data_IF_099262155062
#
_entry.id   IF_099262155062
#
_cell.length_a   1.000
_cell.length_b   1.000
_cell.length_c   1.000
_cell.angle_alpha   90.00
_cell.angle_beta   90.00
_cell.angle_gamma   90.00
#
_symmetry.space_group_name_H-M   'P 1'
#
loop_
_entity.id
_entity.type
_entity.pdbx_description
1 polymer ?
#
# COMPACT_ATOMS: atom_id res chain seq x y z
N UNK A 1 18.74 21.01 68.87
CA UNK A 1 17.29 20.73 68.15
C UNK A 1 17.91 21.34 66.51
N UNK A 2 17.78 20.06 65.69
CA UNK A 2 18.34 19.84 64.29
C UNK A 2 16.54 21.00 63.44
N UNK A 3 16.83 21.64 62.67
CA UNK A 3 15.89 22.45 61.86
C UNK A 3 15.90 21.31 60.63
N UNK A 4 14.95 21.00 60.41
CA UNK A 4 14.18 19.82 59.00
C UNK A 4 14.27 21.20 58.28
N UNK A 5 15.22 20.92 57.16
CA UNK A 5 15.34 21.74 55.61
C UNK A 5 13.34 20.90 55.05
N UNK A 6 12.96 21.79 54.73
CA UNK A 6 11.60 22.00 53.72
C UNK A 6 12.03 22.06 52.26
N UNK A 7 12.08 20.40 51.87
CA UNK A 7 12.41 20.72 50.48
C UNK A 7 11.55 21.61 49.90
N UNK A 8 11.72 22.11 48.75
CA UNK A 8 10.56 22.84 47.69
C UNK A 8 9.91 21.69 46.82
N UNK A 9 8.99 22.32 46.71
CA UNK A 9 8.27 21.42 45.76
C UNK A 9 8.17 21.42 44.59
N UNK A 10 9.37 22.17 43.69
CA UNK A 10 9.95 21.91 42.91
C UNK A 10 10.73 20.91 42.70
N UNK A 11 12.12 21.01 43.94
CA UNK A 11 12.73 19.81 43.49
C UNK A 11 12.10 18.42 44.06
N UNK A 12 11.25 18.06 44.46
CA UNK A 12 10.26 16.99 44.01
C UNK A 12 9.67 16.57 42.94
N UNK A 13 9.46 18.01 41.99
CA UNK A 13 8.78 17.45 41.04
C UNK A 13 9.84 17.13 39.97
N UNK A 14 11.36 17.77 39.87
CA UNK A 14 12.25 17.64 38.94
C UNK A 14 12.90 16.28 39.24
N UNK A 15 12.82 15.55 40.68
CA UNK A 15 13.20 14.48 40.76
C UNK A 15 12.69 13.56 40.14
N UNK A 16 11.22 13.65 40.08
CA UNK A 16 10.08 12.46 39.50
C UNK A 16 10.29 12.78 38.15
N UNK A 17 10.58 13.75 37.42
CA UNK A 17 10.66 13.46 36.23
C UNK A 17 12.10 13.03 36.16
N UNK A 18 12.95 13.26 37.01
CA UNK A 18 14.22 12.57 36.14
C UNK A 18 14.44 10.80 36.84
N UNK A 19 13.56 10.95 37.46
CA UNK A 19 13.53 9.18 37.69
C UNK A 19 12.43 8.67 36.85
N UNK A 20 11.69 9.26 36.35
CA UNK A 20 10.48 8.80 35.11
C UNK A 20 11.46 8.70 33.73
N UNK A 21 12.54 9.13 33.62
CA UNK A 21 13.56 9.50 32.45
C UNK A 21 14.22 8.30 32.54
N UNK A 22 14.76 8.09 33.66
CA UNK A 22 15.81 6.97 34.15
C UNK A 22 15.37 5.99 34.09
N UNK A 23 13.69 5.03 34.60
CA UNK A 23 13.09 3.68 34.12
C UNK A 23 12.75 3.68 33.05
N UNK A 24 12.26 4.91 32.39
CA UNK A 24 11.81 4.71 31.05
C UNK A 24 13.29 4.04 30.10
N UNK A 25 14.35 4.72 29.95
CA UNK A 25 15.67 4.35 29.43
C UNK A 25 15.92 2.76 30.03
N UNK A 26 15.80 2.55 31.10
CA UNK A 26 16.28 1.09 31.08
C UNK A 26 15.35 0.10 31.09
N UNK A 27 14.17 0.75 30.96
CA UNK A 27 13.11 -0.32 29.83
C UNK A 27 13.60 -0.23 28.57
N UNK A 28 13.67 0.52 28.18
CA UNK A 28 14.01 0.45 26.67
C UNK A 28 15.11 -0.26 26.33
N UNK A 29 16.28 0.21 27.17
CA UNK A 29 17.58 -0.83 26.67
C UNK A 29 17.03 -2.24 27.21
N UNK A 30 16.49 -2.62 28.06
CA UNK A 30 16.06 -4.16 28.92
C UNK A 30 14.66 -4.79 27.09
N UNK A 31 14.28 -3.92 26.89
CA UNK A 31 13.14 -4.32 25.66
C UNK A 31 13.94 -4.54 24.43
N UNK A 32 14.72 -3.84 24.30
CA UNK A 32 15.66 -3.39 23.04
C UNK A 32 16.66 -4.73 22.99
N UNK A 33 17.33 -5.22 24.54
CA UNK A 33 17.94 -6.49 24.30
C UNK A 33 17.19 -7.49 23.99
N UNK A 34 15.93 -7.62 24.68
CA UNK A 34 14.92 -8.93 24.36
C UNK A 34 14.93 -9.15 22.45
N UNK A 35 14.74 -7.76 21.87
CA UNK A 35 14.49 -7.71 20.95
C UNK A 35 15.46 -8.25 19.42
N UNK A 36 16.59 -8.50 20.54
CA UNK A 36 18.20 -9.09 19.53
C UNK A 36 18.18 -10.08 19.38
N UNK A 37 17.98 -11.14 18.30
CA UNK A 37 17.62 -12.24 18.46
C UNK A 37 18.62 -13.03 18.94
N UNK A 38 18.52 -14.06 20.06
CA UNK A 38 19.68 -14.47 21.09
C UNK A 38 20.51 -15.36 19.50
N UNK A 39 21.52 -14.41 19.57
CA UNK A 39 22.63 -15.49 18.94
C UNK A 39 23.08 -16.70 19.26
N UNK A 40 22.09 -17.57 19.11
CA UNK A 40 22.29 -18.96 19.32
C UNK A 40 23.64 -19.17 18.93
N UNK A 41 24.72 -19.38 19.02
CA UNK A 41 25.93 -20.01 18.73
C UNK A 41 25.50 -21.87 18.69
N UNK A 42 24.69 -21.59 18.04
CA UNK A 42 24.71 -23.48 17.45
C UNK A 42 25.45 -23.69 16.33
N UNK A 43 26.53 -24.03 16.73
CA UNK A 43 27.46 -24.08 15.70
C UNK A 43 27.27 -25.51 14.97
N UNK A 44 26.15 -25.87 14.30
CA UNK A 44 25.85 -25.94 13.04
C UNK A 44 26.25 -26.02 11.83
N UNK A 45 26.93 -26.95 11.50
CA UNK A 45 27.65 -27.09 10.02
C UNK A 45 26.53 -26.25 9.07
N UNK A 46 26.79 -25.36 9.06
CA UNK A 46 26.68 -24.17 7.77
C UNK A 46 26.75 -25.28 6.30
N UNK A 47 26.50 -25.56 5.93
CA UNK A 47 26.71 -26.32 4.64
C UNK A 47 26.71 -25.42 3.78
N UNK A 48 28.19 -25.26 3.33
CA UNK A 48 28.22 -24.25 2.38
C UNK A 48 27.74 -24.45 0.69
N UNK A 49 26.62 -24.83 0.37
CA UNK A 49 25.75 -25.38 -0.52
C UNK A 49 24.96 -24.61 -1.23
N UNK A 50 24.45 -23.43 -0.07
CA UNK A 50 23.74 -21.91 -0.61
C UNK A 50 24.14 -20.92 -1.02
N UNK A 51 25.67 -20.69 -1.29
CA UNK A 51 25.88 -19.89 -2.07
C UNK A 51 25.80 -20.02 -3.57
N UNK A 52 25.29 -20.61 -4.64
CA UNK A 52 24.94 -20.30 -5.52
C UNK A 52 23.61 -20.29 -5.69
N UNK A 53 22.33 -20.09 -5.28
CA UNK A 53 21.54 -20.37 -5.55
C UNK A 53 21.12 -18.55 -6.23
N UNK A 54 20.60 -18.45 -7.27
CA UNK A 54 19.78 -17.33 -7.80
C UNK A 54 19.68 -16.06 -7.06
N UNK A 55 19.55 -14.79 -6.74
CA UNK A 55 18.48 -13.93 -5.82
C UNK A 55 17.59 -14.07 -6.12
N UNK A 56 16.94 -14.07 -7.73
CA UNK A 56 15.67 -14.55 -8.10
C UNK A 56 14.54 -15.56 -7.47
N UNK A 57 15.39 -16.76 -7.50
CA UNK A 57 14.74 -17.90 -6.99
C UNK A 57 14.80 -17.73 -5.68
N UNK A 58 15.35 -16.79 -5.22
CA UNK A 58 15.18 -16.66 -3.10
C UNK A 58 13.94 -16.03 -2.75
N UNK A 59 13.15 -15.16 -3.69
CA UNK A 59 11.78 -14.65 -3.63
C UNK A 59 10.39 -15.47 -3.60
N UNK A 60 9.92 -15.81 -2.14
CA UNK A 60 8.84 -16.49 -2.53
C UNK A 60 7.18 -15.89 -2.67
N UNK A 61 6.60 -16.76 -3.41
CA UNK A 61 5.10 -16.52 -2.92
C UNK A 61 4.71 -15.54 -1.49
N UNK A 62 4.39 -16.26 -0.82
CA UNK A 62 4.29 -15.54 0.55
C UNK A 62 5.06 -14.08 1.03
N UNK A 63 6.09 -13.95 0.06
CA UNK A 63 6.72 -12.67 0.26
C UNK A 63 5.82 -10.94 0.27
N UNK A 64 5.82 -10.37 1.28
CA UNK A 64 5.28 -9.51 1.13
C UNK A 64 6.22 -8.11 0.15
N UNK A 65 5.79 -7.37 -0.82
CA UNK A 65 6.46 -6.71 -1.92
C UNK A 65 5.71 -5.49 -1.81
N UNK A 66 6.64 -4.63 -1.93
CA UNK A 66 6.11 -2.89 -1.85
C UNK A 66 7.05 -2.23 -3.25
N UNK A 67 6.21 -2.29 -4.10
CA UNK A 67 6.69 -1.43 -5.46
C UNK A 67 6.56 0.15 -5.54
N UNK A 68 7.42 0.80 -6.16
CA UNK A 68 7.73 2.27 -6.67
C UNK A 68 7.82 2.44 -8.01
N UNK A 69 7.15 3.48 -8.38
CA UNK A 69 7.47 4.56 -9.61
C UNK A 69 7.93 6.17 -9.34
N UNK A 70 8.12 6.36 -10.24
CA UNK A 70 7.79 8.41 -9.94
C UNK A 70 7.31 8.56 -9.59
N UNK A 71 5.55 8.14 -9.47
CA UNK A 71 4.41 8.98 -8.86
C UNK A 71 3.73 8.34 -7.36
N UNK A 72 4.36 7.25 -7.59
CA UNK A 72 4.03 6.21 -6.17
C UNK A 72 4.90 5.48 -5.80
N UNK A 73 4.71 5.92 -4.30
CA UNK A 73 6.05 4.99 -3.45
C UNK A 73 5.17 3.92 -2.46
N UNK A 74 6.15 2.69 -2.28
CA UNK A 74 6.30 2.16 -1.19
C UNK A 74 3.87 1.11 -1.49
N UNK A 75 3.46 1.28 -3.05
CA UNK A 75 2.62 0.51 -2.92
C UNK A 75 2.78 -0.89 -2.90
N UNK A 76 1.91 -1.62 -1.73
CA UNK A 76 2.06 -3.37 -1.93
C UNK A 76 1.31 -4.09 -3.01
N UNK A 77 2.02 -4.70 -3.15
CA UNK A 77 1.89 -5.74 -5.07
C UNK A 77 0.93 -6.53 -4.32
N UNK A 78 0.06 -7.14 -4.80
CA UNK A 78 -1.00 -8.01 -4.39
C UNK A 78 -0.45 -9.00 -5.00
N UNK A 79 -0.64 -10.61 -4.31
CA UNK A 79 0.34 -11.98 -4.53
C UNK A 79 -0.15 -12.13 -6.03
N UNK A 80 -1.31 -11.54 -6.71
CA UNK A 80 -1.50 -12.27 -8.14
C UNK A 80 -0.43 -11.83 -8.97
N UNK A 81 -0.46 -10.44 -9.04
CA UNK A 81 0.50 -9.70 -9.64
C UNK A 81 1.64 -9.88 -9.47
N UNK A 82 2.30 -10.76 -7.69
CA UNK A 82 3.88 -10.91 -7.95
C UNK A 82 4.07 -12.53 -8.25
N UNK A 83 3.08 -13.42 -8.06
CA UNK A 83 3.16 -14.56 -9.00
C UNK A 83 3.75 -14.43 -10.53
N UNK A 84 2.82 -13.43 -11.02
CA UNK A 84 2.70 -13.09 -12.44
C UNK A 84 4.55 -12.36 -12.68
N UNK A 85 5.14 -11.75 -11.62
CA UNK A 85 6.10 -10.43 -12.51
C UNK A 85 7.30 -11.51 -11.31
N UNK A 86 7.11 -12.32 -10.87
CA UNK A 86 8.39 -13.68 -10.68
C UNK A 86 8.30 -14.51 -11.65
N UNK A 87 7.13 -15.10 -12.34
CA UNK A 87 6.95 -15.86 -13.88
C UNK A 87 7.58 -15.03 -15.08
N UNK A 88 7.57 -13.88 -15.16
CA UNK A 88 8.22 -13.01 -16.03
C UNK A 88 9.92 -13.09 -15.79
N UNK A 89 9.96 -12.44 -14.76
CA UNK A 89 11.53 -12.41 -14.29
C UNK A 89 12.47 -13.65 -14.23
N UNK A 90 11.84 -14.63 -13.63
CA UNK A 90 12.50 -16.77 -13.94
C UNK A 90 13.19 -16.55 -15.84
N UNK A 91 12.44 -15.90 -16.55
CA UNK A 91 12.81 -16.50 -18.11
C UNK A 91 13.63 -15.49 -18.17
N UNK A 92 14.11 -14.19 -17.31
CA UNK A 92 15.32 -13.35 -17.50
C UNK A 92 16.51 -13.83 -18.22
N UNK A 93 17.16 -13.72 -18.38
CA UNK A 93 18.87 -14.20 -19.04
C UNK A 93 20.05 -13.11 -18.16
N UNK A 94 20.88 -13.56 -17.78
CA UNK A 94 21.82 -12.94 -16.64
C UNK A 94 22.24 -12.51 -17.41
N UNK A 95 23.10 -10.82 -17.09
CA UNK A 95 23.72 -10.50 -17.95
C UNK A 95 24.85 -9.71 -17.12
N UNK A 96 26.08 -8.81 -17.04
CA UNK A 96 26.73 -8.39 -16.64
C UNK A 96 26.01 -6.92 -16.00
N UNK A 97 26.75 -6.20 -14.93
CA UNK A 97 26.28 -4.94 -14.66
C UNK A 97 26.42 -3.85 -15.25
N UNK A 98 25.74 -3.43 -16.03
CA UNK A 98 25.82 -2.28 -17.64
C UNK A 98 26.18 -1.07 -17.09
N UNK A 99 26.76 -0.41 -17.88
CA UNK A 99 27.10 1.03 -17.68
C UNK A 99 26.14 2.08 -17.09
N UNK A 100 25.51 1.99 -17.62
CA UNK A 100 24.40 3.38 -17.51
C UNK A 100 23.26 2.15 -17.15
N UNK A 101 22.62 2.45 -15.93
CA UNK A 101 21.39 1.94 -15.02
C UNK A 101 20.79 3.28 -14.51
N UNK A 102 19.26 3.64 -15.01
CA UNK A 102 18.48 4.15 -14.05
C UNK A 102 17.29 3.63 -13.90
N UNK A 103 16.95 2.98 -12.66
CA UNK A 103 15.54 2.54 -12.35
C UNK A 103 14.29 3.34 -12.58
N UNK A 104 13.54 2.86 -13.03
CA UNK A 104 12.36 3.63 -12.91
C UNK A 104 10.61 2.66 -12.36
N UNK A 105 11.10 1.61 -12.08
CA UNK A 105 10.92 0.97 -11.04
C UNK A 105 11.66 0.53 -9.84
N UNK A 106 11.00 0.22 -8.65
CA UNK A 106 11.53 -0.38 -7.34
C UNK A 106 10.81 -0.73 -6.86
N UNK A 107 11.51 -2.00 -5.80
CA UNK A 107 10.85 -2.99 -5.29
C UNK A 107 11.71 -3.17 -3.78
N UNK A 108 10.91 -3.47 -3.08
CA UNK A 108 11.34 -4.56 -1.63
C UNK A 108 10.80 -5.38 -0.98
N UNK A 109 10.95 -6.10 -0.90
CA UNK A 109 10.58 -7.40 0.37
C UNK A 109 10.99 -7.52 1.31
N UNK A 110 9.76 -7.81 2.54
CA UNK A 110 9.88 -7.85 3.82
C UNK A 110 11.01 -8.85 4.30
N UNK A 111 11.91 -9.56 3.38
CA UNK A 111 13.10 -10.36 4.26
C UNK A 111 14.12 -9.70 3.31
N UNK A 112 14.37 -8.27 3.09
CA UNK A 112 15.03 -7.47 2.82
C UNK A 112 16.09 -7.67 1.23
N UNK A 113 15.33 -8.16 0.26
CA UNK A 113 16.01 -8.81 -1.30
C UNK A 113 15.22 -7.56 -1.64
N UNK A 114 15.85 -6.91 -2.96
CA UNK A 114 15.17 -5.21 -3.67
C UNK A 114 15.64 -5.83 -5.16
N UNK A 115 14.92 -5.27 -5.63
CA UNK A 115 14.73 -5.46 -6.98
C UNK A 115 14.39 -4.28 -7.78
N UNK A 116 14.94 -4.11 -9.01
CA UNK A 116 14.70 -2.21 -10.12
C UNK A 116 14.81 -2.95 -10.71
N UNK A 117 14.22 -2.05 -12.48
CA UNK A 117 14.01 -2.47 -13.78
C UNK A 117 13.94 -0.65 -14.61
N UNK A 118 14.79 -1.06 -15.36
CA UNK A 118 14.75 0.19 -16.59
C UNK A 118 14.06 -0.04 -17.60
N UNK A 119 13.46 -1.33 -17.51
CA UNK A 119 12.69 -2.36 -18.53
C UNK A 119 13.14 -2.56 -19.26
N UNK A 120 14.83 -2.52 -19.57
CA UNK A 120 15.77 -3.28 -20.31
C UNK A 120 16.07 -4.26 -19.40
N UNK A 121 17.10 -3.94 -18.72
CA UNK A 121 17.24 -4.96 -17.01
C UNK A 121 16.98 -4.70 -16.44
N UNK A 122 16.70 -5.95 -15.47
CA UNK A 122 15.84 -6.80 -14.16
C UNK A 122 17.06 -6.37 -13.57
N UNK A 123 17.38 -5.52 -12.04
CA UNK A 123 18.77 -5.90 -10.94
C UNK A 123 17.84 -6.07 -10.39
N UNK A 124 18.14 -7.19 -9.40
CA UNK A 124 17.72 -7.95 -7.73
C UNK A 124 19.36 -8.03 -6.79
N UNK A 125 19.00 -7.40 -6.12
CA UNK A 125 19.92 -7.20 -5.08
C UNK A 125 19.71 -7.13 -3.42
N UNK A 126 20.56 -7.37 -3.09
CA UNK A 126 20.64 -7.50 -1.12
C UNK A 126 21.59 -6.81 -0.92
N UNK A 127 22.23 -6.80 0.70
CA UNK A 127 23.08 -5.79 0.92
C UNK A 127 24.62 -6.20 0.36
N UNK A 128 24.56 -7.55 0.17
CA UNK A 128 26.16 -8.37 -0.16
C UNK A 128 26.00 -8.98 -1.81
N UNK A 129 25.19 -8.66 -2.19
CA UNK A 129 25.01 -9.26 -3.26
C UNK A 129 24.00 -8.84 -4.36
N UNK A 130 24.42 -8.63 -5.64
CA UNK A 130 23.70 -7.78 -7.21
C UNK A 130 23.84 -8.49 -7.71
N UNK A 131 22.37 -8.64 -9.03
CA UNK A 131 22.69 -9.87 -9.92
C UNK A 131 21.59 -8.86 -11.14
N UNK A 132 21.89 -9.04 -12.63
CA UNK A 132 21.01 -8.38 -13.48
C UNK A 132 21.20 -9.43 -14.37
N UNK A 133 19.52 -9.06 -15.11
CA UNK A 133 19.40 -9.62 -16.01
C UNK A 133 18.97 -8.93 -17.08
N UNK A 134 19.08 -9.05 -18.09
CA UNK A 134 17.92 -8.57 -19.40
C UNK A 134 16.73 -9.52 -19.53
N UNK A 135 15.83 -7.85 -20.11
CA UNK A 135 14.31 -7.96 -20.58
C UNK A 135 14.28 -8.04 -21.44
N UNK A 136 13.67 -9.52 -22.06
CA UNK A 136 13.29 -9.41 -23.92
C UNK A 136 13.09 -8.53 -24.34
N UNK A 137 13.32 -8.21 -25.50
CA UNK A 137 12.50 -6.87 -26.12
C UNK A 137 11.11 -7.16 -26.60
N UNK A 138 10.86 -8.12 -27.12
CA UNK A 138 9.60 -8.63 -27.15
C UNK A 138 8.21 -8.74 -25.54
N UNK A 139 9.42 -8.68 -24.56
CA UNK A 139 8.35 -8.94 -23.36
C UNK A 139 7.72 -7.33 -22.63
N UNK A 140 8.95 -6.31 -22.79
CA UNK A 140 8.97 -5.31 -22.40
C UNK A 140 7.86 -4.82 -21.94
N UNK A 141 7.14 -4.16 -22.92
CA UNK A 141 5.48 -3.60 -23.22
C UNK A 141 4.68 -4.49 -21.95
N UNK A 142 4.78 -6.30 -22.25
CA UNK A 142 4.08 -6.51 -21.49
C UNK A 142 4.48 -6.60 -19.81
N UNK A 143 5.55 -6.88 -19.46
CA UNK A 143 6.46 -6.73 -18.67
C UNK A 143 6.08 -5.06 -17.68
N UNK A 144 6.21 -4.16 -18.52
CA UNK A 144 5.88 -2.61 -17.99
C UNK A 144 4.26 -2.66 -18.04
N UNK A 145 3.49 -2.97 -18.28
CA UNK A 145 2.19 -2.95 -18.21
C UNK A 145 1.83 -4.01 -16.82
N UNK A 146 2.32 -4.89 -16.60
CA UNK A 146 1.95 -5.61 -15.48
C UNK A 146 2.59 -4.97 -14.62
N UNK A 147 3.73 -4.54 -14.53
CA UNK A 147 4.49 -3.69 -13.34
C UNK A 147 3.36 -2.36 -12.91
N UNK A 148 3.23 -1.35 -13.98
CA UNK A 148 1.42 -0.66 -14.03
C UNK A 148 0.63 -1.04 -13.46
N UNK A 149 -0.29 -2.29 -14.12
CA UNK A 149 -0.86 -2.97 -13.48
C UNK A 149 -1.13 -3.00 -11.91
N UNK A 150 0.21 -3.80 -11.39
CA UNK A 150 0.19 -3.83 -10.06
C UNK A 150 0.88 -2.41 -8.80
N UNK A 151 0.91 -1.56 -9.43
CA UNK A 151 0.62 0.13 -8.47
C UNK A 151 -0.69 0.32 -8.84
N UNK A 152 -1.54 0.65 -10.16
CA UNK A 152 -2.09 1.55 -10.08
C UNK A 152 -3.97 0.75 -9.91
N UNK A 153 -3.70 -1.02 -10.17
CA UNK A 153 -4.79 -1.74 -9.32
C UNK A 153 -5.02 -1.81 -7.77
N UNK A 154 -4.00 -1.66 -7.21
CA UNK A 154 -3.93 -1.41 -6.06
C UNK A 154 -4.68 -0.23 -5.47
N UNK A 155 -5.31 -1.03 -4.46
CA UNK A 155 -6.14 0.19 -3.35
C UNK A 155 -4.99 0.90 -2.13
N UNK A 156 -4.10 0.50 -1.90
CA UNK A 156 -2.52 1.06 -1.54
C UNK A 156 -2.79 2.99 -1.95
N UNK A 157 -2.47 2.35 -3.99
CA UNK A 157 -2.20 3.69 -4.98
C UNK A 157 -3.74 4.60 -4.60
N UNK A 158 -4.79 4.59 -4.22
CA UNK A 158 -5.94 5.31 -4.04
C UNK A 158 -5.82 6.26 -2.28
N UNK A 159 -4.79 5.16 -1.44
CA UNK A 159 -5.11 5.52 0.09
C UNK A 159 -4.05 6.77 -0.52
N UNK A 160 -2.92 6.77 -1.04
CA UNK A 160 -1.98 7.42 -0.93
C UNK A 160 -2.02 9.21 -1.50
N UNK A 161 -3.70 9.82 -0.73
CA UNK A 161 -3.97 10.60 -1.09
C UNK A 161 -3.22 11.76 -1.17
N UNK A 162 -1.92 12.24 -0.71
CA UNK A 162 -1.25 13.14 -0.12
C UNK A 162 -0.39 13.46 -2.11
N UNK A 163 -0.87 12.49 -2.47
CA UNK A 163 -0.17 12.14 -4.67
C UNK A 163 -1.08 12.58 -4.95
N UNK A 164 -2.55 12.69 -4.95
CA UNK A 164 -3.43 12.91 -5.63
C UNK A 164 -3.77 14.99 -5.52
N UNK A 165 -4.00 15.44 -6.82
CA UNK A 165 -4.05 17.03 -7.20
C UNK A 165 -5.23 17.18 -7.51
N UNK A 166 -6.14 16.60 -8.01
CA UNK A 166 -7.98 16.63 -8.09
C UNK A 166 -8.66 15.51 -8.13
N UNK A 167 -9.88 15.89 -6.60
CA UNK A 167 -10.98 14.69 -6.69
C UNK A 167 -11.76 15.19 -7.28
N UNK A 168 -12.73 14.26 -7.84
CA UNK A 168 -14.12 15.06 -8.57
C UNK A 168 -15.45 14.30 -8.11
N UNK A 169 -16.38 13.88 -7.85
CA UNK A 169 -17.31 13.16 -7.49
C UNK A 169 -18.56 13.49 -7.89
N UNK A 170 -19.11 12.07 -8.46
CA UNK A 170 -20.60 12.79 -9.89
C UNK A 170 -21.34 11.60 -9.16
N UNK A 171 -22.52 11.43 -9.05
CA UNK A 171 -23.68 11.25 -9.26
C UNK A 171 -24.42 10.69 -10.52
N UNK A 172 -24.03 11.41 -12.14
CA UNK A 172 -24.67 11.06 -12.82
C UNK A 172 -24.74 12.47 -13.65
N UNK A 173 -25.77 12.84 -12.74
CA UNK A 173 -26.44 14.80 -12.98
C UNK A 173 -25.63 15.75 -12.53
N UNK A 174 -24.94 15.80 -11.64
CA UNK A 174 -24.07 16.92 -10.78
C UNK A 174 -22.97 15.96 -10.27
N UNK A 175 -21.36 17.00 -10.86
CA UNK A 175 -20.49 16.85 -10.21
C UNK A 175 -19.46 17.73 -9.30
N UNK A 176 -19.39 17.43 -8.40
CA UNK A 176 -18.75 17.98 -7.41
C UNK A 176 -17.40 17.81 -7.37
N UNK A 177 -15.85 18.83 -6.45
CA UNK A 177 -14.96 19.02 -6.79
C UNK A 177 -14.82 18.73 -5.45
N UNK A 178 -14.14 17.78 -5.19
CA UNK A 178 -13.34 18.08 -3.74
C UNK A 178 -12.08 18.86 -2.78
N UNK A 179 -12.36 19.63 -2.28
CA UNK A 179 -11.49 20.15 -1.28
C UNK A 179 -10.04 19.67 -1.23
N UNK A 180 -8.79 20.21 -1.21
CA UNK A 180 -7.53 19.20 -1.03
C UNK A 180 -7.86 18.80 0.48
N UNK A 181 -8.66 19.67 1.61
CA UNK A 181 -8.29 19.13 2.92
C UNK A 181 -9.05 18.24 3.41
N UNK A 182 -10.07 17.58 2.29
CA UNK A 182 -11.27 16.51 2.74
C UNK A 182 -10.65 14.91 2.04
N UNK A 183 -9.08 15.56 1.51
CA UNK A 183 -8.82 14.16 0.58
C UNK A 183 -8.69 12.85 1.91
N UNK A 184 -8.26 13.64 2.51
CA UNK A 184 -7.68 12.53 3.69
C UNK A 184 -9.14 11.46 4.27
N UNK A 185 -10.06 12.60 4.40
CA UNK A 185 -11.56 12.31 4.74
C UNK A 185 -11.99 10.66 3.83
N UNK A 186 -12.10 10.71 2.56
CA UNK A 186 -12.32 10.53 1.56
C UNK A 186 -11.49 9.31 1.51
N UNK A 187 -9.98 9.55 1.70
CA UNK A 187 -9.48 8.33 1.47
C UNK A 187 -9.34 6.93 2.56
N UNK A 188 -9.84 7.79 3.62
CA UNK A 188 -10.21 6.93 4.38
C UNK A 188 -11.76 5.69 4.13
N UNK A 189 -12.58 6.27 3.75
CA UNK A 189 -13.58 6.26 3.33
C UNK A 189 -13.56 5.00 2.52
N UNK A 190 -12.75 4.93 1.45
CA UNK A 190 -12.60 3.90 0.82
C UNK A 190 -11.17 2.99 1.27
N UNK A 191 -12.00 2.08 2.11
CA UNK A 191 -11.55 1.61 2.97
C UNK A 191 -12.24 -0.01 2.76
N UNK A 192 -11.36 -0.70 1.60
CA UNK A 192 -11.56 -2.38 1.20
C UNK A 192 -11.47 -3.27 2.81
N UNK A 193 -12.63 -4.18 2.06
CA UNK A 193 -12.69 -5.51 2.93
C UNK A 193 -11.50 -6.43 2.62
N UNK A 194 -11.77 -6.89 0.74
CA UNK A 194 -10.94 -7.67 0.30
C UNK A 194 -11.21 -7.45 -0.54
N UNK A 195 -9.75 -7.55 -1.44
CA UNK A 195 -10.05 -7.58 -3.11
C UNK A 195 -10.84 -8.49 -3.87
N UNK A 196 -11.44 -8.57 -4.85
CA UNK A 196 -12.54 -9.41 -5.45
C UNK A 196 -12.11 -10.27 -6.99
N UNK A 197 -11.54 -9.22 -7.69
CA UNK A 197 -10.07 -9.20 -8.62
C UNK A 197 -11.07 -8.95 -10.41
N UNK A 198 -10.56 -9.62 -11.27
CA UNK A 198 -11.07 -8.59 -12.35
C UNK A 198 -12.61 -8.98 -12.89
N UNK A 199 -12.49 -10.25 -12.47
CA UNK A 199 -14.46 -10.29 -12.74
C UNK A 199 -15.41 -9.54 -11.74
N UNK A 200 -16.25 -8.51 -12.28
CA UNK A 200 -17.29 -8.62 -11.44
C UNK A 200 -18.34 -9.54 -10.90
N UNK A 201 -18.19 -8.95 -9.28
CA UNK A 201 -18.86 -10.47 -8.14
C UNK A 201 -20.51 -9.83 -8.66
N UNK A 202 -21.19 -11.08 -8.67
CA UNK A 202 -22.69 -11.16 -8.81
C UNK A 202 -23.41 -10.35 -7.99
N UNK A 203 -23.15 -10.06 -6.77
CA UNK A 203 -24.12 -9.16 -5.76
C UNK A 203 -23.91 -7.82 -6.07
N UNK A 204 -22.73 -7.30 -6.69
CA UNK A 204 -22.17 -6.18 -7.28
C UNK A 204 -23.30 -5.50 -8.73
N UNK A 205 -24.24 -6.60 -9.51
CA UNK A 205 -25.14 -6.34 -10.13
C UNK A 205 -26.36 -5.82 -9.66
N UNK A 206 -26.69 -5.93 -8.14
CA UNK A 206 -27.92 -5.20 -7.46
C UNK A 206 -27.41 -3.51 -7.53
N UNK A 207 -28.54 -3.61 -8.11
CA UNK A 207 -28.69 -1.71 -8.91
C UNK A 207 -29.32 -0.56 -7.28
N UNK A 208 -28.17 -0.36 -7.10
CA UNK A 208 -28.64 0.89 -5.55
C UNK A 208 -29.35 2.17 -6.76
N UNK A 209 -29.74 2.54 -5.48
CA UNK A 209 -30.92 4.03 -6.23
C UNK A 209 -29.57 4.77 -6.80
N UNK A 210 -28.60 5.31 -6.05
CA UNK A 210 -28.10 5.98 -6.97
C UNK A 210 -26.40 4.88 -6.97
N UNK A 211 -25.63 5.47 -8.03
CA UNK A 211 -24.11 5.08 -8.51
C UNK A 211 -23.61 6.32 -8.68
N UNK A 212 -22.59 6.53 -7.63
CA UNK A 212 -21.15 7.06 -7.90
C UNK A 212 -19.45 7.19 -8.66
N UNK A 213 -19.40 7.86 -9.05
CA UNK A 213 -18.48 7.88 -10.09
C UNK A 213 -17.25 9.30 -9.03
N UNK A 214 -16.22 8.39 -8.57
CA UNK A 214 -14.91 9.01 -8.21
C UNK A 214 -13.67 9.74 -8.94
N UNK A 215 -13.26 10.49 -9.65
CA UNK A 215 -12.06 10.46 -10.60
C UNK A 215 -11.12 11.10 -9.71
N UNK A 216 -10.05 10.76 -9.77
CA UNK A 216 -8.88 11.28 -8.72
C UNK A 216 -7.69 11.19 -10.02
N UNK A 217 -7.31 12.52 -10.01
CA UNK A 217 -6.21 12.56 -10.71
C UNK A 217 -4.79 13.12 -9.93
N UNK A 218 -3.67 12.60 -10.22
CA UNK A 218 -2.42 12.58 -9.71
C UNK A 218 -1.44 12.96 -10.85
N UNK A 219 -0.44 12.73 -9.88
CA UNK A 219 1.21 13.00 -10.82
C UNK A 219 1.18 12.22 -12.18
N UNK A 220 0.92 12.24 -13.30
CA UNK A 220 1.00 11.10 -13.99
C UNK A 220 0.45 9.91 -14.43
N UNK A 221 -0.89 9.49 -13.60
CA UNK A 221 -1.92 8.81 -13.51
C UNK A 221 -3.33 9.72 -13.30
N UNK A 222 -3.89 8.79 -13.45
CA UNK A 222 -5.72 8.49 -13.26
C UNK A 222 -6.07 7.59 -12.92
N UNK A 223 -7.21 7.66 -11.39
CA UNK A 223 -8.21 6.59 -11.58
C UNK A 223 -9.75 7.38 -11.31
N UNK A 224 -9.78 6.06 -11.80
CA UNK A 224 -11.82 6.45 -11.52
C UNK A 224 -12.11 5.28 -10.68
N UNK A 225 -12.82 5.59 -9.61
CA UNK A 225 -13.97 4.65 -8.58
C UNK A 225 -15.06 4.57 -8.76
N UNK A 226 -15.90 3.66 -9.62
CA UNK A 226 -17.21 3.29 -9.76
C UNK A 226 -17.59 2.38 -8.55
N UNK A 227 -18.85 3.03 -7.74
CA UNK A 227 -19.43 2.45 -6.42
C UNK A 227 -20.58 1.61 -7.66
N UNK A 228 -20.51 0.55 -7.04
CA UNK A 228 -20.99 -0.88 -7.29
C UNK A 228 -22.41 -1.13 -6.31
N UNK A 229 -23.59 -0.82 -5.93
CA UNK A 229 -24.31 -1.10 -4.47
C UNK A 229 -23.52 -0.05 -3.58
N UNK A 230 -23.96 -0.57 -2.41
CA UNK A 230 -23.83 -0.03 -1.07
C UNK A 230 -21.71 -0.38 -0.83
N UNK A 231 -21.70 -2.19 -1.23
CA UNK A 231 -20.44 -2.82 -0.68
C UNK A 231 -19.27 -3.12 -1.46
N UNK A 232 -19.23 -2.50 -2.96
CA UNK A 232 -18.56 -3.27 -4.06
C UNK A 232 -17.68 -1.67 -4.76
N UNK A 233 -16.84 -1.64 -5.31
CA UNK A 233 -16.36 -1.01 -5.99
C UNK A 233 -15.62 -1.18 -7.39
N UNK A 234 -15.58 -0.74 -8.33
CA UNK A 234 -14.84 -0.81 -9.26
C UNK A 234 -13.70 0.09 -9.51
N UNK A 235 -12.38 -0.48 -9.61
CA UNK A 235 -11.25 1.05 -9.74
C UNK A 235 -10.86 0.79 -11.09
N UNK A 236 -10.48 1.47 -12.45
CA UNK A 236 -10.47 1.50 -13.24
C UNK A 236 -8.77 2.76 -13.01
N UNK A 237 -7.69 2.38 -13.60
CA UNK A 237 -6.44 3.13 -14.27
C UNK A 237 -6.19 3.13 -15.09
N UNK A 238 -5.44 3.91 -15.50
CA UNK A 238 -5.01 3.79 -17.30
C UNK A 238 -4.49 2.63 -18.18
N UNK A 239 -4.01 1.84 -16.85
CA UNK A 239 -3.69 0.44 -17.26
C UNK A 239 -4.46 -0.99 -17.13
N UNK A 240 -5.27 -0.49 -15.96
CA UNK A 240 -6.02 -1.87 -15.11
C UNK A 240 -7.14 -1.77 -14.56
N UNK A 241 -8.24 -2.81 -14.35
CA UNK A 241 -9.37 -2.73 -13.65
C UNK A 241 -9.13 -3.71 -12.90
N UNK A 242 -10.14 -3.46 -11.53
CA UNK A 242 -10.42 -4.05 -10.50
C UNK A 242 -11.31 -4.09 -9.95
N UNK A 243 -12.15 -4.85 -8.99
CA UNK A 243 -12.65 -5.22 -8.16
C UNK A 243 -12.58 -5.18 -6.66
N UNK A 244 -13.47 -4.69 -5.65
CA UNK A 244 -12.93 -3.92 -4.39
C UNK A 244 -14.43 -4.07 -3.27
N UNK A 245 -14.88 -5.54 -2.21
CA UNK A 245 -15.20 -4.90 -1.05
C UNK A 245 -14.96 -4.06 -0.71
N UNK A 246 -15.69 -2.97 -0.35
CA UNK A 246 -15.48 -2.17 0.85
C UNK A 246 -16.79 -1.59 1.92
N UNK A 247 -16.14 -1.36 2.31
CA UNK A 247 -17.14 -0.61 4.30
C UNK A 247 -18.47 0.26 3.43
N UNK A 248 -19.83 -0.02 3.85
CA UNK A 248 -20.79 1.05 3.13
C UNK A 248 -20.71 2.42 3.34
N UNK A 249 -19.50 2.50 4.80
CA UNK A 249 -19.07 3.83 4.22
C UNK A 249 -18.97 4.76 3.69
N UNK A 250 -18.33 3.96 2.56
CA UNK A 250 -18.13 5.38 1.58
C UNK A 250 -18.90 5.50 1.02
N UNK A 251 -20.00 4.71 0.38
CA UNK A 251 -21.01 4.90 -0.03
C UNK A 251 -22.33 5.87 0.67
N UNK A 252 -22.25 6.00 1.92
CA UNK A 252 -23.14 6.57 2.36
C UNK A 252 -22.71 8.08 2.49
N UNK A 253 -21.60 8.10 2.99
CA UNK A 253 -20.50 9.37 3.11
C UNK A 253 -21.21 10.58 2.31
N UNK A 254 -21.00 9.52 0.81
CA UNK A 254 -21.00 10.55 -0.87
C UNK A 254 -22.53 10.71 -0.66
N UNK A 255 -23.49 9.66 -0.42
CA UNK A 255 -24.85 10.16 -0.74
C UNK A 255 -25.31 11.47 0.15
N UNK A 256 -24.47 10.81 1.89
CA UNK A 256 -25.39 11.76 2.83
C UNK A 256 -24.78 13.17 2.82
N UNK A 257 -23.26 13.34 2.85
CA UNK A 257 -22.01 14.45 3.29
C UNK A 257 -22.22 15.28 2.17
N UNK A 258 -21.73 14.07 0.56
CA UNK A 258 -21.42 15.01 -0.64
C UNK A 258 -22.78 15.41 -0.92
N UNK A 259 -23.32 14.82 -1.52
CA UNK A 259 -24.61 15.18 -2.23
C UNK A 259 -25.88 15.28 -1.71
N UNK A 260 -25.60 15.19 0.05
CA UNK A 260 -26.98 15.88 0.69
C UNK A 260 -28.32 14.85 0.51
N UNK A 261 -28.24 13.50 -0.37
CA UNK A 261 -29.42 12.64 -0.42
C UNK A 261 -29.74 12.48 0.45
N UNK A 262 -30.89 12.69 1.06
CA UNK A 262 -31.83 12.26 2.02
C UNK A 262 -32.73 11.16 1.60
N UNK A 263 -33.21 9.85 2.18
CA UNK A 263 -33.69 9.38 1.91
C UNK A 263 -35.13 9.48 2.11
N UNK A 264 -36.09 9.47 1.25
CA UNK A 264 -37.41 9.90 1.72
C UNK A 264 -38.46 8.63 2.58
N UNK A 265 -37.64 8.12 3.92
CA UNK A 265 -39.01 7.56 4.67
C UNK A 265 -40.39 7.97 3.89
N UNK A 266 -40.97 6.49 3.44
CA UNK A 266 -42.13 6.52 3.25
C UNK A 266 -43.06 6.32 4.65
N UNK A 267 -43.18 7.84 4.88
CA UNK A 267 -44.56 7.61 5.84
C UNK A 267 -45.98 7.65 5.31
N UNK A 268 -46.60 6.35 5.22
CA UNK A 268 -46.82 6.06 4.25
C UNK A 268 -47.40 4.63 4.96
N UNK A 269 -47.41 4.32 6.51
CA UNK A 269 -48.33 3.38 6.78
C UNK A 269 -48.67 3.78 8.34
N UNK A 270 -49.11 4.97 8.57
CA UNK A 270 -50.53 4.60 9.94
C UNK A 270 -51.80 5.68 8.93
N UNK A 271 -52.53 4.61 8.03
CA UNK A 271 -54.21 5.47 8.12
C UNK A 271 -54.64 4.16 7.74
N UNK A 272 -54.99 2.73 8.69
CA UNK A 272 -56.51 2.72 8.38
C UNK A 272 -56.50 1.32 9.73
#
# INVERSE_FOLDING_TARGET
MAKKKRIKKNVIIIAGVIMFFAVYIAAYKYFSKQQAPDTVTTTENISTENTNIALINQIKSKDIIYLSDSNLQDVRVEPEYWEKINFFSSQFKKVRKPANYKALYEAYTDNGIRFSTDLEIFRIYTVNKEEYYKIPIDEKDAFEKLLKESIYTSIDSVKKYKSWKSVEISDGNEVKKIRRWKFDDLAYKISVKRIVGKIQPEKSKERSKYNFTINIEGEGYSATIETMGREYVKIVSNEATAYYEVHTGLYDYIKETIFKIKDVENDSEQDI
#
